data_IF_942011667214
#
_entry.id   IF_942011667214
#
_cell.length_a   1.000
_cell.length_b   1.000
_cell.length_c   1.000
_cell.angle_alpha   90.00
_cell.angle_beta   90.00
_cell.angle_gamma   90.00
#
_symmetry.space_group_name_H-M   'P 1'
#
loop_
_entity.id
_entity.type
_entity.pdbx_description
1 polymer ?
#
# COMPACT_ATOMS: atom_id res chain seq x y z
N UNK A 1 12.14 28.15 -66.48
CA UNK A 1 10.80 27.89 -66.43
C UNK A 1 10.21 27.26 -65.47
N UNK A 2 9.19 27.38 -65.00
CA UNK A 2 8.60 26.52 -64.49
C UNK A 2 7.71 25.35 -64.95
N UNK A 3 7.26 24.27 -64.55
CA UNK A 3 6.37 23.29 -63.39
C UNK A 3 6.77 22.17 -63.49
N UNK A 4 6.25 21.36 -62.40
CA UNK A 4 5.25 21.50 -61.45
C UNK A 4 4.79 20.19 -60.76
N UNK A 5 4.68 19.49 -59.64
CA UNK A 5 4.13 18.77 -59.07
C UNK A 5 4.10 16.96 -59.32
N UNK A 6 4.21 16.77 -58.17
CA UNK A 6 3.83 15.80 -56.76
C UNK A 6 4.06 14.60 -56.30
N UNK A 7 4.61 14.60 -55.17
CA UNK A 7 4.14 13.58 -54.81
C UNK A 7 3.56 12.65 -54.35
N UNK A 8 3.72 11.29 -54.27
CA UNK A 8 2.44 10.53 -53.89
C UNK A 8 2.50 10.19 -52.15
N UNK A 9 1.24 10.79 -51.66
CA UNK A 9 1.16 10.21 -50.13
C UNK A 9 0.76 8.95 -49.90
N UNK A 10 1.60 8.39 -49.01
CA UNK A 10 1.33 7.18 -48.26
C UNK A 10 0.13 6.78 -47.58
N UNK A 11 -0.89 6.02 -47.55
CA UNK A 11 -2.37 5.23 -47.60
C UNK A 11 -1.54 5.58 -45.29
N UNK A 12 -2.13 5.49 -44.55
CA UNK A 12 -2.16 4.89 -43.44
C UNK A 12 -3.53 3.97 -42.53
N UNK A 13 -3.51 2.55 -42.41
CA UNK A 13 -4.17 1.65 -42.45
C UNK A 13 -5.37 2.22 -41.25
N UNK A 14 -7.03 1.82 -41.69
CA UNK A 14 -7.99 1.99 -40.92
C UNK A 14 -8.01 1.15 -39.76
N UNK A 15 -7.64 1.51 -38.51
CA UNK A 15 -7.65 -0.01 -37.58
C UNK A 15 -9.20 0.58 -37.17
N UNK A 16 -10.03 -0.18 -37.35
CA UNK A 16 -11.65 -0.23 -36.45
C UNK A 16 -11.67 0.51 -34.51
N UNK A 17 -12.00 1.56 -34.42
CA UNK A 17 -12.14 0.80 -33.11
C UNK A 17 -13.51 0.12 -32.56
N UNK A 18 -12.96 -0.42 -31.67
CA UNK A 18 -14.27 -1.26 -30.74
C UNK A 18 -14.14 -0.38 -29.37
N UNK A 19 -15.42 0.23 -28.73
CA UNK A 19 -15.65 1.09 -28.29
C UNK A 19 -15.79 -0.48 -26.91
N UNK A 20 -15.05 -0.49 -26.44
CA UNK A 20 -15.32 -1.81 -25.22
C UNK A 20 -15.63 -0.74 -23.51
N UNK A 21 -16.99 -0.70 -23.46
CA UNK A 21 -17.51 -0.01 -22.00
C UNK A 21 -16.67 -0.76 -21.31
N UNK A 22 -15.55 -0.34 -20.06
CA UNK A 22 -15.37 -0.67 -18.99
C UNK A 22 -16.30 -0.72 -17.58
N UNK A 23 -17.26 -1.83 -17.46
CA UNK A 23 -18.17 -1.86 -16.48
C UNK A 23 -16.96 -2.50 -15.24
N UNK A 24 -17.34 -1.92 -13.86
CA UNK A 24 -16.71 -2.51 -12.55
C UNK A 24 -17.95 -3.58 -12.31
N UNK A 25 -16.69 -4.47 -11.64
CA UNK A 25 -17.23 -5.97 -11.29
C UNK A 25 -18.11 -5.90 -10.21
N UNK A 26 -19.10 -6.97 -10.02
CA UNK A 26 -19.79 -7.55 -9.00
C UNK A 26 -20.63 -6.61 -7.65
N UNK A 27 -21.57 -5.92 -8.14
CA UNK A 27 -22.13 -5.69 -7.10
C UNK A 27 -23.50 -5.50 -7.84
N UNK A 28 -24.04 -5.86 -8.94
CA UNK A 28 -25.44 -5.38 -9.46
C UNK A 28 -26.50 -6.79 -9.91
N UNK A 29 -26.13 -8.17 -9.46
CA UNK A 29 -27.17 -9.08 -9.49
C UNK A 29 -27.95 -9.82 -8.61
N UNK A 30 -28.18 -9.08 -8.08
CA UNK A 30 -29.40 -9.84 -6.96
C UNK A 30 -30.29 -8.86 -5.94
N UNK A 31 -30.54 -8.05 -6.86
CA UNK A 31 -32.31 -6.81 -6.87
C UNK A 31 -32.49 -6.83 -7.71
N UNK A 32 -33.49 -7.24 -8.60
CA UNK A 32 -34.47 -6.87 -9.26
C UNK A 32 -35.64 -6.24 -8.60
N UNK A 33 -36.50 -5.24 -8.17
CA UNK A 33 -37.86 -5.20 -7.48
C UNK A 33 -38.71 -4.66 -9.20
N UNK A 34 -39.95 -5.98 -9.26
CA UNK A 34 -41.06 -5.68 -9.79
C UNK A 34 -41.48 -4.29 -10.79
N UNK A 35 -41.57 -4.24 -11.66
CA UNK A 35 -42.86 -3.03 -11.94
C UNK A 35 -43.97 -2.76 -11.31
N UNK A 36 -44.93 -2.11 -10.59
CA UNK A 36 -45.99 -1.66 -10.18
C UNK A 36 -46.58 -0.20 -11.40
N UNK A 37 -47.66 -0.75 -11.80
CA UNK A 37 -48.37 0.67 -12.39
C UNK A 37 -48.82 1.34 -11.71
N UNK A 38 -49.34 3.18 -11.76
CA UNK A 38 -50.12 3.93 -11.79
C UNK A 38 -51.10 4.02 -11.01
N UNK A 39 -51.18 5.32 -10.74
CA UNK A 39 -52.34 6.11 -10.24
C UNK A 39 -52.34 7.65 -10.65
N UNK A 40 -52.82 8.39 -11.54
CA UNK A 40 -53.14 9.40 -11.96
C UNK A 40 -54.24 10.07 -10.64
N UNK A 41 -54.06 11.64 -10.09
CA UNK A 41 -54.73 11.99 -9.48
C UNK A 41 -54.99 13.74 -9.82
N UNK A 42 -56.24 14.56 -9.92
CA UNK A 42 -56.38 15.72 -10.44
C UNK A 42 -55.86 17.20 -9.20
N UNK A 43 -55.64 18.20 -9.97
CA UNK A 43 -55.86 19.48 -9.44
C UNK A 43 -56.55 20.00 -8.77
N UNK A 44 -56.23 20.61 -7.63
CA UNK A 44 -57.30 21.87 -7.29
C UNK A 44 -56.43 22.61 -6.84
N UNK A 45 -57.04 23.81 -7.48
CA UNK A 45 -56.49 25.59 -7.40
C UNK A 45 -57.03 26.33 -6.56
N UNK A 46 -56.21 27.41 -5.39
CA UNK A 46 -56.13 28.16 -4.56
C UNK A 46 -55.90 29.51 -4.62
N UNK A 47 -56.30 30.56 -4.71
CA UNK A 47 -55.65 31.96 -5.17
C UNK A 47 -55.72 33.01 -3.80
N UNK A 48 -54.42 33.51 -3.88
CA UNK A 48 -53.45 34.83 -2.70
C UNK A 48 -53.84 34.38 -1.35
N UNK A 49 -53.25 35.87 -0.97
CA UNK A 49 -52.60 37.00 -1.76
C UNK A 49 -50.91 37.43 -1.48
N UNK A 50 -50.40 38.32 -2.40
CA UNK A 50 -49.50 38.86 -2.45
C UNK A 50 -48.34 39.35 -1.27
N UNK A 51 -47.48 39.89 -2.09
CA UNK A 51 -46.19 40.50 -1.29
C UNK A 51 -44.98 40.66 -0.60
N UNK A 52 -44.19 40.28 -0.39
CA UNK A 52 -42.60 40.97 -0.07
C UNK A 52 -41.55 40.80 -1.21
N UNK A 53 -41.32 41.94 -2.12
CA UNK A 53 -39.83 42.18 -2.92
C UNK A 53 -38.91 42.78 -2.15
N UNK A 54 -37.90 41.77 -1.78
CA UNK A 54 -36.80 42.00 -0.62
C UNK A 54 -35.38 42.01 -1.63
N UNK A 55 -34.54 43.15 -1.56
CA UNK A 55 -33.44 43.58 -2.36
C UNK A 55 -32.59 42.95 -2.77
N UNK A 56 -32.33 43.42 -4.49
CA UNK A 56 -31.05 42.87 -4.68
C UNK A 56 -29.92 42.85 -4.21
N UNK A 57 -29.00 41.45 -3.53
CA UNK A 57 -27.87 41.48 -3.26
C UNK A 57 -26.93 41.33 -3.94
N UNK A 58 -26.39 42.88 -4.15
CA UNK A 58 -24.89 43.25 -4.20
C UNK A 58 -23.99 42.22 -3.73
N UNK A 59 -22.83 42.03 -4.36
CA UNK A 59 -22.08 41.43 -4.53
C UNK A 59 -21.30 40.77 -2.73
N UNK A 60 -22.05 39.88 -2.72
CA UNK A 60 -21.34 39.38 -1.28
C UNK A 60 -20.26 38.24 -1.82
N UNK A 61 -19.50 39.46 -1.60
CA UNK A 61 -18.34 38.17 -0.88
C UNK A 61 -18.32 36.81 -0.07
N UNK A 62 -18.44 35.91 -0.55
CA UNK A 62 -18.63 34.86 0.01
C UNK A 62 -17.25 34.91 0.80
N UNK A 63 -17.31 35.13 2.36
CA UNK A 63 -16.14 35.04 3.13
C UNK A 63 -16.09 33.16 2.97
N UNK A 64 -15.69 32.29 2.35
CA UNK A 64 -15.95 30.94 2.73
C UNK A 64 -15.13 30.35 4.39
N UNK A 65 -15.97 30.30 5.25
CA UNK A 65 -15.65 29.74 6.50
C UNK A 65 -14.86 28.20 6.21
N UNK A 66 -13.68 28.37 6.39
CA UNK A 66 -12.56 26.68 6.40
C UNK A 66 -13.22 26.27 7.65
N UNK A 67 -13.55 25.04 7.59
CA UNK A 67 -13.47 24.04 8.87
C UNK A 67 -11.81 24.61 9.02
N UNK A 68 -11.69 23.89 10.20
CA UNK A 68 -9.73 23.05 10.43
C UNK A 68 -9.83 22.70 10.00
N UNK A 69 -10.05 21.45 9.40
CA UNK A 69 -9.89 20.09 8.59
C UNK A 69 -9.43 21.03 7.15
N UNK A 70 -9.96 21.87 6.70
CA UNK A 70 -9.58 22.31 5.35
C UNK A 70 -8.97 23.39 5.72
N UNK A 71 -8.14 23.64 6.62
CA UNK A 71 -6.84 24.88 7.10
C UNK A 71 -6.06 23.78 6.81
N UNK A 72 -5.96 22.80 7.65
CA UNK A 72 -4.91 21.67 7.59
C UNK A 72 -4.42 21.12 6.30
N UNK A 73 -5.97 20.68 5.51
CA UNK A 73 -5.64 20.84 4.36
C UNK A 73 -4.97 21.44 3.29
N UNK A 74 -5.35 22.77 3.20
CA UNK A 74 -4.69 23.91 2.40
C UNK A 74 -3.14 24.28 3.07
N UNK A 75 -2.87 23.92 4.24
CA UNK A 75 -1.79 24.16 4.38
C UNK A 75 -0.45 23.05 4.02
N UNK A 76 -1.56 21.56 3.71
CA UNK A 76 -0.89 20.31 3.63
C UNK A 76 -0.76 20.36 2.19
N UNK A 77 -1.44 21.04 1.33
CA UNK A 77 -1.08 21.38 -0.52
C UNK A 77 0.14 22.15 -0.58
N UNK A 78 -0.32 23.13 0.64
CA UNK A 78 1.18 24.45 0.52
C UNK A 78 2.38 23.92 0.80
N UNK A 79 2.36 23.38 1.65
CA UNK A 79 3.55 22.24 1.48
C UNK A 79 4.11 21.24 1.20
N UNK A 80 3.29 20.85 0.17
CA UNK A 80 3.48 19.67 -1.05
C UNK A 80 3.98 20.64 -2.23
N UNK A 81 3.42 21.75 -2.36
CA UNK A 81 3.93 22.77 -3.38
C UNK A 81 5.18 23.30 -3.05
N UNK A 82 5.52 23.58 -2.18
CA UNK A 82 6.83 24.32 -1.67
C UNK A 82 8.14 23.08 -1.46
N UNK A 83 7.68 21.58 -1.23
CA UNK A 83 8.59 20.76 -1.22
C UNK A 83 8.54 20.17 -3.08
N UNK A 84 7.62 20.37 -3.85
CA UNK A 84 7.84 20.07 -5.24
C UNK A 84 8.63 21.24 -6.01
N UNK A 85 8.80 22.41 -5.63
CA UNK A 85 9.44 23.87 -6.26
C UNK A 85 10.43 23.81 -5.86
N UNK A 86 11.05 23.58 -4.34
CA UNK A 86 12.12 23.56 -3.41
C UNK A 86 13.36 22.25 -3.92
N UNK A 87 12.55 21.44 -4.81
CA UNK A 87 13.39 20.36 -5.39
C UNK A 87 13.47 19.87 -6.77
N UNK A 88 13.38 20.42 -7.64
CA UNK A 88 13.56 20.49 -8.81
C UNK A 88 14.53 19.33 -9.45
N UNK A 89 14.39 18.39 -10.18
CA UNK A 89 15.39 17.18 -10.51
C UNK A 89 15.34 16.28 -9.27
N UNK A 90 14.78 16.01 -8.47
CA UNK A 90 14.80 14.89 -7.65
C UNK A 90 13.67 13.81 -7.56
N UNK A 91 12.81 14.26 -8.70
CA UNK A 91 11.34 13.07 -8.77
C UNK A 91 11.93 11.42 -8.90
N UNK A 92 13.02 11.27 -9.62
CA UNK A 92 13.58 9.85 -9.51
C UNK A 92 13.62 9.51 -7.89
N UNK A 93 14.33 10.41 -7.45
CA UNK A 93 14.92 10.00 -6.07
C UNK A 93 13.55 9.41 -5.04
N UNK A 94 12.60 10.27 -4.88
CA UNK A 94 11.42 10.52 -4.44
C UNK A 94 10.65 9.21 -4.48
N UNK A 95 10.19 9.10 -5.83
CA UNK A 95 9.65 7.65 -6.03
C UNK A 95 10.74 6.57 -5.76
N UNK A 96 11.96 6.92 -5.77
CA UNK A 96 12.65 6.10 -5.18
C UNK A 96 12.91 5.65 -3.98
N UNK A 97 12.54 6.45 -2.76
CA UNK A 97 12.38 6.68 -1.78
C UNK A 97 10.89 6.26 -1.11
N UNK A 98 10.26 6.32 -2.00
CA UNK A 98 8.62 6.14 -1.97
C UNK A 98 8.33 4.26 -1.96
N UNK A 99 9.15 3.83 -2.89
CA UNK A 99 8.89 2.36 -3.28
C UNK A 99 9.63 1.65 -1.92
N UNK A 100 11.07 2.28 -0.93
CA UNK A 100 11.36 1.59 0.29
C UNK A 100 10.16 1.42 1.46
N UNK A 101 9.43 2.15 1.00
CA UNK A 101 8.37 2.90 1.86
C UNK A 101 7.34 1.64 1.41
N UNK A 102 7.11 1.32 0.71
CA UNK A 102 6.02 0.36 0.22
C UNK A 102 5.94 -0.69 0.74
N UNK A 103 4.66 -1.09 1.30
CA UNK A 103 4.39 -2.30 2.41
C UNK A 103 5.01 -3.57 1.71
N UNK A 104 5.00 -3.90 0.12
CA UNK A 104 5.91 -4.89 -0.52
C UNK A 104 7.08 -5.41 -0.17
N UNK A 105 7.67 -4.07 0.46
CA UNK A 105 8.66 -4.04 0.22
C UNK A 105 9.18 -4.62 2.14
N UNK A 106 8.50 -4.75 2.88
CA UNK A 106 8.44 -6.02 3.79
C UNK A 106 8.80 -7.26 3.80
N UNK A 107 7.83 -7.95 2.75
CA UNK A 107 7.87 -9.29 2.68
C UNK A 107 8.72 -9.57 1.44
N UNK A 108 9.42 -8.37 0.56
CA UNK A 108 10.09 -8.68 -0.78
C UNK A 108 11.80 -8.35 -0.06
N UNK A 109 12.13 -7.47 0.81
CA UNK A 109 13.36 -7.12 0.84
C UNK A 109 13.67 -6.79 2.45
N UNK A 110 12.71 -6.51 3.12
CA UNK A 110 13.12 -6.50 4.55
C UNK A 110 13.15 -7.56 5.50
N UNK A 111 11.45 -8.73 5.61
CA UNK A 111 11.84 -10.13 5.94
C UNK A 111 13.55 -10.39 5.55
N UNK A 112 13.70 -11.24 4.61
CA UNK A 112 14.87 -11.99 3.61
C UNK A 112 16.03 -11.40 4.61
N UNK A 113 16.08 -10.04 4.02
CA UNK A 113 17.00 -9.77 4.93
C UNK A 113 17.78 -9.63 6.77
N UNK A 114 16.88 -9.69 7.38
CA UNK A 114 16.49 -9.50 8.90
C UNK A 114 16.30 -11.24 9.10
N UNK A 115 15.57 -11.71 7.94
CA UNK A 115 15.69 -13.29 8.68
C UNK A 115 17.09 -13.55 8.28
N UNK A 116 17.85 -13.44 6.89
CA UNK A 116 19.21 -14.33 7.26
C UNK A 116 20.54 -13.31 7.53
N UNK A 117 20.31 -11.92 7.70
CA UNK A 117 21.64 -11.20 8.54
C UNK A 117 21.44 -11.08 9.39
N UNK A 118 20.12 -11.10 10.41
CA UNK A 118 20.21 -10.71 11.62
C UNK A 118 19.79 -12.03 12.71
N UNK A 119 19.15 -12.57 11.69
CA UNK A 119 18.37 -13.90 12.65
C UNK A 119 17.20 -14.37 12.14
N UNK A 120 16.85 -15.60 12.32
CA UNK A 120 15.61 -16.69 12.24
C UNK A 120 14.56 -15.77 12.43
N UNK A 121 14.65 -15.43 14.37
CA UNK A 121 14.09 -14.66 15.14
C UNK A 121 13.78 -12.89 14.51
N UNK A 122 14.42 -12.45 14.57
CA UNK A 122 14.26 -11.07 13.59
C UNK A 122 13.46 -10.97 12.63
N UNK A 123 14.33 -11.73 11.55
CA UNK A 123 13.66 -11.94 10.36
C UNK A 123 11.82 -11.95 10.44
N UNK A 124 11.45 -13.14 11.43
CA UNK A 124 9.81 -13.07 11.69
C UNK A 124 9.44 -12.25 12.38
N UNK A 125 10.07 -11.57 13.02
CA UNK A 125 9.18 -10.35 14.32
C UNK A 125 9.11 -9.29 13.32
N UNK A 126 9.78 -9.11 12.08
CA UNK A 126 10.08 -8.05 10.93
C UNK A 126 8.70 -8.60 10.19
N UNK A 127 8.38 -9.67 9.31
CA UNK A 127 7.14 -10.11 8.96
C UNK A 127 5.77 -10.17 9.57
N UNK A 128 6.02 -10.35 10.96
CA UNK A 128 4.67 -10.15 11.62
C UNK A 128 4.10 -9.23 12.31
N UNK A 129 5.48 -8.05 12.67
CA UNK A 129 4.67 -6.70 12.59
C UNK A 129 4.28 -5.89 11.39
N UNK A 130 5.05 -6.25 10.44
CA UNK A 130 4.60 -5.51 9.14
C UNK A 130 2.94 -6.18 8.62
N UNK A 131 3.11 -7.39 9.05
CA UNK A 131 1.44 -8.08 8.73
C UNK A 131 0.08 -7.49 9.03
N UNK A 132 0.57 -7.23 10.93
CA UNK A 132 -0.51 -6.98 11.60
C UNK A 132 -0.77 -5.10 11.73
N UNK A 133 0.67 -4.62 11.02
CA UNK A 133 0.48 -3.50 11.02
C UNK A 133 -0.36 -2.30 9.72
N UNK A 134 0.16 -3.48 8.46
CA UNK A 134 -0.88 -3.74 7.34
C UNK A 134 -2.28 -3.83 7.56
N UNK A 135 -2.50 -4.46 8.38
CA UNK A 135 -3.68 -4.95 8.31
C UNK A 135 -4.47 -4.02 9.35
N UNK A 136 -4.23 -3.38 10.54
CA UNK A 136 -4.54 -2.36 11.45
C UNK A 136 -4.39 -0.90 10.58
N UNK A 137 -3.29 -0.76 9.47
CA UNK A 137 -3.73 0.26 9.04
C UNK A 137 -4.96 0.41 8.26
N UNK A 138 -5.29 -0.99 7.02
CA UNK A 138 -6.50 -0.78 6.58
C UNK A 138 -8.06 -0.98 7.25
N UNK A 139 -7.83 -1.03 8.69
CA UNK A 139 -8.80 -1.12 9.33
C UNK A 139 -9.05 0.56 9.94
N UNK A 140 -7.71 0.82 10.25
CA UNK A 140 -7.90 2.41 10.62
C UNK A 140 -8.26 3.24 9.46
N UNK A 141 -7.84 3.15 8.03
CA UNK A 141 -8.23 3.90 7.01
C UNK A 141 -9.67 3.66 6.53
N UNK A 142 -10.53 2.58 6.92
CA UNK A 142 -11.97 3.02 6.33
C UNK A 142 -12.48 3.20 7.68
N UNK A 143 -11.78 3.40 8.82
CA UNK A 143 -12.24 3.95 10.03
C UNK A 143 -12.65 5.56 10.10
N UNK A 144 -11.26 6.38 9.78
CA UNK A 144 -10.85 7.67 9.56
C UNK A 144 -11.20 8.57 8.24
N UNK A 145 -11.43 7.78 7.19
CA UNK A 145 -12.00 8.33 5.75
C UNK A 145 -11.31 10.00 5.44
N UNK A 146 -9.73 9.32 5.89
CA UNK A 146 -9.27 10.58 5.32
C UNK A 146 -9.27 10.98 3.78
N UNK A 147 -9.47 12.10 3.39
CA UNK A 147 -8.60 12.03 2.24
C UNK A 147 -7.76 12.42 1.59
N UNK A 148 -6.97 12.54 0.14
CA UNK A 148 -5.70 12.73 -0.11
C UNK A 148 -5.50 13.80 -1.04
N UNK A 149 -4.52 14.66 -1.29
CA UNK A 149 -4.41 15.40 -1.87
C UNK A 149 -4.32 15.76 -3.39
N UNK A 150 -4.03 14.84 -4.29
CA UNK A 150 -4.21 14.87 -5.53
C UNK A 150 -5.53 14.71 -5.76
N UNK A 151 -6.74 14.41 -5.27
CA UNK A 151 -8.09 14.53 -5.97
C UNK A 151 -8.63 15.84 -4.88
N UNK A 152 -8.17 15.85 -3.50
CA UNK A 152 -8.63 17.10 -2.72
C UNK A 152 -8.49 18.28 -3.34
N UNK A 153 -7.73 18.69 -3.85
CA UNK A 153 -7.12 19.53 -4.66
C UNK A 153 -7.95 19.76 -5.39
N UNK A 154 -8.26 19.53 -6.32
CA UNK A 154 -9.80 19.02 -7.46
C UNK A 154 -11.27 19.18 -7.85
N UNK A 155 -11.34 18.42 -6.26
CA UNK A 155 -12.56 18.79 -5.75
C UNK A 155 -13.08 20.33 -5.24
N UNK A 156 -12.20 20.81 -4.34
CA UNK A 156 -12.40 21.78 -3.51
C UNK A 156 -11.72 23.20 -4.36
N UNK A 157 -11.32 22.83 -6.36
CA UNK A 157 -11.22 23.95 -6.79
C UNK A 157 -9.89 24.94 -6.67
N UNK A 158 -9.02 23.99 -5.88
CA UNK A 158 -7.94 24.85 -5.40
C UNK A 158 -6.97 25.50 -6.20
N UNK A 159 -6.88 24.35 -7.38
CA UNK A 159 -6.49 24.38 -8.56
C UNK A 159 -6.83 25.89 -9.38
N UNK A 160 -8.24 25.97 -9.11
CA UNK A 160 -8.74 27.11 -10.35
C UNK A 160 -8.61 28.70 -9.75
N UNK A 161 -8.16 28.77 -8.30
CA UNK A 161 -8.27 30.06 -7.74
C UNK A 161 -6.76 30.27 -7.27
N UNK A 162 -5.88 29.50 -7.15
CA UNK A 162 -4.34 29.88 -6.96
C UNK A 162 -3.33 29.18 -8.60
N UNK A 163 -2.46 29.02 -9.54
CA UNK A 163 -2.16 28.86 -10.22
C UNK A 163 -1.01 27.84 -9.31
N UNK A 164 -1.34 26.81 -8.84
CA UNK A 164 -0.51 26.01 -8.22
C UNK A 164 0.04 24.88 -9.16
N UNK A 165 0.92 24.57 -9.77
CA UNK A 165 1.52 23.59 -10.59
C UNK A 165 1.71 22.53 -9.48
N UNK A 166 0.94 21.84 -9.39
CA UNK A 166 1.35 20.69 -8.15
C UNK A 166 1.38 19.25 -9.53
N UNK A 167 2.06 18.28 -9.47
CA UNK A 167 2.71 17.36 -10.54
C UNK A 167 2.32 16.20 -9.78
N UNK A 168 1.46 15.38 -10.42
CA UNK A 168 1.11 13.76 -10.11
C UNK A 168 2.26 12.47 -10.82
N UNK A 169 2.20 11.73 -9.75
CA UNK A 169 3.37 10.59 -10.43
C UNK A 169 2.60 9.47 -10.40
N UNK A 170 3.44 8.26 -11.17
CA UNK A 170 2.67 6.81 -11.42
C UNK A 170 2.07 6.45 -10.04
N UNK A 171 2.87 6.71 -8.95
CA UNK A 171 2.38 5.94 -7.04
C UNK A 171 1.46 7.21 -6.73
N UNK A 172 1.06 8.54 -7.37
CA UNK A 172 0.08 9.36 -6.61
C UNK A 172 -1.15 8.38 -6.55
N UNK A 173 -1.42 7.78 -7.77
CA UNK A 173 -3.02 7.10 -7.57
C UNK A 173 -3.61 6.12 -6.76
N UNK A 174 -3.60 6.38 -5.39
CA UNK A 174 -3.79 5.03 -5.13
C UNK A 174 -5.49 5.21 -4.38
N UNK A 175 -6.12 4.14 -4.34
CA UNK A 175 -7.58 4.04 -4.53
C UNK A 175 -8.08 3.95 -2.96
N UNK A 176 -7.08 3.81 -2.33
CA UNK A 176 -7.49 3.67 -0.69
C UNK A 176 -7.44 4.93 0.06
N UNK A 177 -8.81 4.90 0.97
CA UNK A 177 -8.50 6.14 2.20
C UNK A 177 -6.59 6.93 2.61
N UNK A 178 -6.87 8.13 2.95
CA UNK A 178 -6.13 8.92 3.08
C UNK A 178 -4.63 8.62 4.19
N UNK A 179 -5.87 8.34 5.86
CA UNK A 179 -5.29 8.13 6.59
C UNK A 179 -5.29 6.89 7.30
N UNK A 180 -4.06 6.18 8.15
CA UNK A 180 -2.84 7.08 8.01
C UNK A 180 -2.13 7.08 7.47
N UNK A 181 -1.07 7.28 6.95
CA UNK A 181 -0.13 6.73 5.78
C UNK A 181 0.41 5.21 5.82
N UNK A 182 -0.12 3.97 5.08
CA UNK A 182 0.36 3.03 5.27
C UNK A 182 2.10 2.67 5.33
N UNK A 183 2.72 3.75 4.31
CA UNK A 183 4.29 3.66 3.77
C UNK A 183 5.00 3.81 5.20
N UNK A 184 4.69 4.67 5.88
CA UNK A 184 5.28 5.01 7.26
C UNK A 184 5.12 4.28 8.13
N UNK A 185 3.72 3.62 8.88
CA UNK A 185 3.36 3.03 9.68
C UNK A 185 3.78 1.57 9.63
N UNK A 186 3.73 0.95 8.44
CA UNK A 186 3.82 -0.44 8.32
C UNK A 186 5.40 -0.33 8.36
N UNK A 187 6.02 0.11 7.14
CA UNK A 187 7.35 0.50 7.56
C UNK A 187 8.38 0.19 8.75
N UNK A 188 7.53 1.26 9.56
CA UNK A 188 8.13 1.57 10.87
C UNK A 188 7.87 0.47 12.06
N UNK A 189 7.14 -0.28 11.73
CA UNK A 189 6.39 -1.24 12.91
C UNK A 189 7.27 -2.60 11.90
N UNK A 190 7.76 -2.44 11.31
CA UNK A 190 8.12 -3.17 10.29
C UNK A 190 10.38 -3.34 10.81
N UNK A 191 10.43 -2.16 10.78
CA UNK A 191 11.74 -2.13 10.87
C UNK A 191 11.95 -1.80 12.93
N UNK A 192 11.42 -1.98 13.35
CA UNK A 192 11.37 -1.50 15.14
C UNK A 192 12.52 -2.35 15.43
N UNK A 193 12.14 -4.04 15.29
CA UNK A 193 13.05 -4.92 15.56
C UNK A 193 14.49 -5.21 15.05
N UNK A 194 14.04 -4.50 13.59
CA UNK A 194 15.67 -4.35 13.20
C UNK A 194 16.74 -3.55 13.91
N UNK A 195 16.39 -2.54 13.76
CA UNK A 195 16.82 -0.83 15.13
C UNK A 195 17.12 -0.96 16.01
N UNK A 196 16.18 -1.91 16.87
CA UNK A 196 16.49 -2.57 18.22
C UNK A 196 17.87 -3.76 18.60
N UNK A 197 17.67 -4.41 17.66
CA UNK A 197 18.57 -5.19 17.51
C UNK A 197 20.16 -4.80 17.28
N UNK A 198 20.39 -4.25 16.06
CA UNK A 198 21.95 -3.27 15.79
C UNK A 198 22.29 -2.09 16.77
N UNK A 199 20.97 -1.49 17.58
CA UNK A 199 21.35 -0.68 18.71
C UNK A 199 21.96 -1.68 19.81
N UNK A 200 21.49 -2.68 20.31
CA UNK A 200 22.17 -3.54 21.09
C UNK A 200 23.33 -3.95 20.81
N UNK A 201 23.75 -4.35 19.92
CA UNK A 201 24.91 -5.19 19.05
C UNK A 201 26.02 -3.92 19.23
N UNK A 202 25.64 -2.68 18.75
CA UNK A 202 26.38 -1.68 18.87
C UNK A 202 26.61 -1.20 20.00
N UNK A 203 26.15 -0.99 21.34
CA UNK A 203 26.09 -0.97 22.24
C UNK A 203 26.68 -2.30 23.39
N UNK A 204 26.87 -2.91 23.04
CA UNK A 204 27.43 -4.31 23.90
C UNK A 204 28.73 -4.22 23.40
N UNK A 205 29.57 -3.50 22.17
CA UNK A 205 30.65 -3.62 21.43
C UNK A 205 31.34 -2.27 21.27
N UNK A 206 30.24 -1.24 21.49
CA UNK A 206 30.91 0.28 22.14
C UNK A 206 30.65 1.11 23.36
N UNK A 207 31.07 1.68 23.97
CA UNK A 207 31.03 2.61 25.23
C UNK A 207 30.68 4.41 24.38
N UNK A 208 30.68 4.59 23.41
CA UNK A 208 30.26 5.55 22.68
C UNK A 208 28.98 5.75 22.02
N UNK A 209 28.11 7.13 22.83
CA UNK A 209 27.06 7.09 22.96
C UNK A 209 26.74 7.31 21.42
N UNK A 210 27.14 8.42 20.77
CA UNK A 210 27.55 8.22 19.27
C UNK A 210 27.07 7.20 18.51
N UNK A 211 27.72 6.17 18.70
CA UNK A 211 27.85 4.59 17.78
C UNK A 211 26.13 4.29 18.46
N UNK A 212 25.84 4.13 19.77
CA UNK A 212 24.66 3.55 20.18
C UNK A 212 23.16 4.28 19.58
N UNK A 213 23.42 6.07 19.55
CA UNK A 213 22.42 6.18 18.81
C UNK A 213 21.96 6.48 17.06
N UNK A 214 23.24 6.15 16.37
CA UNK A 214 23.48 5.99 14.83
C UNK A 214 22.11 5.05 14.13
N UNK A 215 21.93 3.72 14.61
CA UNK A 215 20.73 2.71 14.18
C UNK A 215 19.36 3.63 14.41
N UNK A 216 18.97 4.44 15.45
CA UNK A 216 17.97 5.37 15.90
C UNK A 216 17.44 6.27 15.08
N UNK A 217 19.12 7.02 14.90
CA UNK A 217 18.96 7.89 14.22
C UNK A 217 18.66 7.75 12.47
N UNK A 218 19.50 6.61 11.92
CA UNK A 218 19.03 6.24 10.42
C UNK A 218 17.82 5.90 10.48
N UNK A 219 17.31 4.74 11.22
CA UNK A 219 15.74 4.92 11.36
C UNK A 219 14.80 5.72 11.36
N UNK A 220 14.92 6.70 12.32
CA UNK A 220 13.78 7.59 11.79
C UNK A 220 14.24 9.20 10.47
N UNK A 221 15.40 8.81 10.25
CA UNK A 221 15.76 9.71 8.66
C UNK A 221 15.30 8.95 7.50
N UNK A 222 15.10 7.68 7.59
CA UNK A 222 14.40 7.05 6.96
C UNK A 222 13.02 6.90 6.57
N UNK A 223 12.35 6.83 8.03
CA UNK A 223 10.83 7.43 8.24
C UNK A 223 10.71 8.73 7.62
N UNK A 224 11.54 9.59 7.62
CA UNK A 224 11.46 10.94 7.88
C UNK A 224 11.32 11.09 6.03
N UNK A 225 12.33 10.61 5.76
CA UNK A 225 12.40 10.75 4.00
C UNK A 225 11.26 9.85 3.52
N UNK A 226 10.84 8.56 3.94
CA UNK A 226 9.59 8.33 3.30
C UNK A 226 7.84 9.19 3.53
N UNK A 227 8.17 9.38 4.94
CA UNK A 227 7.16 10.28 5.13
C UNK A 227 6.82 11.73 3.89
N UNK A 228 8.38 12.63 3.61
CA UNK A 228 8.30 13.55 2.78
C UNK A 228 8.28 12.64 1.31
N UNK A 229 8.67 12.06 0.98
CA UNK A 229 8.11 11.30 -0.54
C UNK A 229 6.43 10.88 -0.65
N UNK A 230 6.15 10.77 0.20
CA UNK A 230 4.21 10.43 -0.31
C UNK A 230 3.73 11.77 -0.05
N UNK A 231 4.11 12.48 0.74
CA UNK A 231 3.90 14.26 0.70
C UNK A 231 4.12 14.93 -0.61
N UNK A 232 5.29 14.70 -1.52
CA UNK A 232 5.78 14.95 -2.64
C UNK A 232 5.26 14.36 -4.19
N UNK A 233 4.89 13.02 -3.87
CA UNK A 233 3.82 12.60 -4.82
C UNK A 233 2.41 12.95 -4.25
N UNK A 234 2.09 13.51 -3.60
CA UNK A 234 0.38 13.82 -3.50
C UNK A 234 -0.35 12.88 -2.93
N UNK A 235 0.04 11.76 -2.61
CA UNK A 235 -0.38 10.85 -2.35
C UNK A 235 -0.82 10.97 -0.08
N UNK A 236 0.08 11.33 0.88
CA UNK A 236 -0.65 11.94 1.96
C UNK A 236 -0.78 13.24 2.31
N UNK A 237 -1.43 14.04 3.17
CA UNK A 237 -0.97 15.19 3.49
C UNK A 237 -0.08 15.17 5.34
N UNK A 238 0.06 16.28 5.72
CA UNK A 238 1.75 16.02 6.61
C UNK A 238 1.28 15.69 7.47
N UNK A 239 -0.54 15.63 8.44
CA UNK A 239 -0.69 15.20 9.58
C UNK A 239 -1.36 13.10 9.32
N UNK A 240 -1.42 12.97 8.08
CA UNK A 240 -1.73 11.63 7.73
C UNK A 240 -0.30 10.83 7.98
N UNK A 241 0.89 11.50 7.33
CA UNK A 241 2.39 10.79 7.44
C UNK A 241 2.78 10.74 9.22
N UNK A 242 2.42 12.45 9.79
CA UNK A 242 3.10 12.01 11.12
C UNK A 242 1.94 11.05 11.88
N UNK A 243 0.85 10.62 11.68
CA UNK A 243 -0.23 9.96 12.36
C UNK A 243 0.61 8.35 12.20
N UNK A 244 0.55 8.35 10.68
CA UNK A 244 1.51 6.79 10.41
C UNK A 244 2.52 6.45 11.00
N UNK A 245 3.71 7.61 11.10
CA UNK A 245 5.43 7.27 11.96
C UNK A 245 5.01 6.94 13.66
N UNK A 246 4.09 7.59 13.90
CA UNK A 246 3.84 7.85 15.55
C UNK A 246 3.36 6.12 15.87
N UNK A 247 2.30 5.97 15.05
CA UNK A 247 1.30 4.58 14.69
C UNK A 247 2.37 3.67 14.52
N UNK A 248 3.60 3.44 13.43
CA UNK A 248 4.15 2.46 13.01
C UNK A 248 5.28 2.21 14.52
N UNK A 249 5.79 3.45 15.17
CA UNK A 249 7.05 3.32 16.34
C UNK A 249 6.36 2.15 17.37
N UNK A 250 4.76 3.16 17.34
CA UNK A 250 3.96 2.31 19.05
C UNK A 250 3.48 0.73 18.79
N UNK A 251 3.50 0.55 17.77
CA UNK A 251 3.09 -0.86 16.86
C UNK A 251 4.25 -1.66 16.86
N UNK A 252 5.35 -0.95 16.64
CA UNK A 252 6.44 -2.09 16.80
C UNK A 252 7.27 -2.03 18.33
N UNK A 253 7.23 -1.04 18.59
CA UNK A 253 7.77 -1.10 20.64
C UNK A 253 6.49 -1.89 21.45
N UNK A 254 5.13 -1.87 20.97
CA UNK A 254 4.15 -3.19 21.68
C UNK A 254 4.24 -4.23 20.76
N UNK A 255 4.17 -4.54 19.83
CA UNK A 255 4.05 -5.44 19.54
C UNK A 255 4.93 -6.70 19.56
N UNK A 256 6.35 -6.19 19.34
CA UNK A 256 7.44 -6.72 19.51
C UNK A 256 7.55 -8.33 19.92
N UNK A 257 6.90 -7.94 21.38
CA UNK A 257 6.85 -8.83 22.13
C UNK A 257 5.72 -9.98 22.28
N UNK A 258 4.88 -9.69 21.55
CA UNK A 258 3.77 -10.88 20.96
C UNK A 258 4.09 -11.38 19.55
N UNK A 259 4.69 -12.30 19.17
CA UNK A 259 5.35 -12.45 18.06
C UNK A 259 5.01 -14.45 18.19
N UNK A 260 4.36 -14.71 17.64
CA UNK A 260 3.87 -16.21 17.80
C UNK A 260 5.19 -16.77 17.03
N UNK A 261 6.52 -17.48 17.52
CA UNK A 261 7.42 -17.89 17.07
C UNK A 261 6.62 -19.22 17.56
N UNK A 262 7.05 -20.01 16.24
CA UNK A 262 7.10 -21.69 15.99
C UNK A 262 5.80 -22.31 16.41
N UNK A 263 4.67 -21.80 16.86
CA UNK A 263 2.94 -22.02 16.68
C UNK A 263 2.96 -22.88 15.80
N UNK A 264 1.70 -23.89 15.84
CA UNK A 264 1.45 -24.83 15.37
C UNK A 264 0.89 -24.64 14.21
N UNK A 265 -0.01 -25.57 12.96
CA UNK A 265 -0.12 -24.44 11.69
C UNK A 265 -1.66 -23.76 12.48
N UNK A 266 -2.55 -25.17 13.09
CA UNK A 266 -3.79 -24.13 13.74
C UNK A 266 -4.01 -23.02 13.88
N UNK A 267 -2.43 -22.52 14.63
CA UNK A 267 -2.83 -21.06 14.99
C UNK A 267 -2.32 -20.31 13.69
N UNK A 268 -1.75 -20.51 12.87
CA UNK A 268 -1.96 -19.68 11.30
C UNK A 268 -3.09 -19.38 10.80
N UNK A 269 -3.17 -20.82 10.59
CA UNK A 269 -5.03 -21.00 9.69
C UNK A 269 -6.37 -20.00 10.48
N UNK A 270 -6.31 -20.35 11.92
CA UNK A 270 -6.85 -19.50 13.01
C UNK A 270 -7.25 -18.06 12.33
N UNK A 271 -5.51 -17.43 12.40
CA UNK A 271 -5.37 -16.33 12.41
C UNK A 271 -5.28 -15.30 11.12
N UNK A 272 -5.07 -16.18 10.15
CA UNK A 272 -5.76 -16.02 8.54
C UNK A 272 -6.97 -16.12 8.25
N UNK A 273 -7.65 -16.79 8.53
CA UNK A 273 -9.58 -17.15 8.94
C UNK A 273 -9.72 -15.58 9.66
N UNK A 274 -9.08 -15.14 10.45
CA UNK A 274 -9.60 -14.33 12.09
C UNK A 274 -9.41 -12.58 11.15
N UNK A 275 -8.27 -12.95 10.50
CA UNK A 275 -7.97 -11.44 9.88
C UNK A 275 -9.02 -11.26 8.81
N UNK A 276 -9.20 -12.04 7.65
CA UNK A 276 -10.34 -11.89 6.68
C UNK A 276 -11.43 -12.00 7.10
N UNK A 277 -12.09 -12.32 8.52
CA UNK A 277 -13.20 -12.53 8.88
C UNK A 277 -13.87 -11.27 9.64
N UNK A 278 -12.40 -10.21 10.39
CA UNK A 278 -13.21 -9.35 11.52
C UNK A 278 -12.89 -8.36 10.07
N UNK A 279 -12.07 -8.78 8.92
CA UNK A 279 -12.20 -7.13 7.81
C UNK A 279 -13.00 -7.03 7.06
N UNK A 280 -13.84 -8.82 6.83
CA UNK A 280 -15.25 -8.39 6.33
C UNK A 280 -16.25 -8.13 7.16
N UNK A 281 -16.18 -8.08 8.56
CA UNK A 281 -17.12 -8.24 9.31
C UNK A 281 -17.21 -6.53 9.21
N UNK A 282 -16.18 -5.39 9.38
CA UNK A 282 -15.93 -4.26 9.83
C UNK A 282 -16.17 -3.64 8.58
N UNK A 283 -16.06 -4.25 7.00
CA UNK A 283 -16.26 -3.68 5.44
C UNK A 283 -17.91 -3.95 5.87
N UNK A 284 -18.51 -4.70 6.01
CA UNK A 284 -19.99 -5.01 5.90
C UNK A 284 -20.55 -4.28 7.22
N UNK A 285 -20.29 -4.01 8.50
CA UNK A 285 -20.57 -3.35 8.90
C UNK A 285 -20.85 -1.86 9.03
N UNK A 286 -19.83 -0.94 8.50
CA UNK A 286 -19.79 -0.02 7.73
C UNK A 286 -20.05 0.36 6.76
N UNK A 287 -20.61 -0.43 5.41
CA UNK A 287 -22.08 -0.55 4.36
C UNK A 287 -23.04 0.03 5.27
N UNK A 288 -23.84 -0.98 6.37
CA UNK A 288 -24.32 -1.44 6.78
C UNK A 288 -25.06 -0.08 7.54
N UNK A 289 -24.12 0.84 8.03
CA UNK A 289 -24.34 1.90 8.19
C UNK A 289 -24.38 3.38 7.73
N UNK A 290 -24.59 2.62 6.41
CA UNK A 290 -24.87 4.14 5.29
C UNK A 290 -23.90 4.77 5.06
N UNK A 291 -22.20 3.91 4.91
CA UNK A 291 -20.63 4.53 4.84
C UNK A 291 -20.36 4.19 3.56
N UNK A 292 -20.39 4.59 2.27
CA UNK A 292 -20.10 4.33 1.01
C UNK A 292 -18.74 3.95 1.26
N UNK A 293 -18.08 3.29 1.18
CA UNK A 293 -16.58 2.34 1.31
C UNK A 293 -15.96 2.93 -0.08
N UNK A 294 -17.11 2.39 -1.58
CA UNK A 294 -16.20 3.24 -2.89
C UNK A 294 -16.38 4.46 -3.06
N UNK A 295 -16.38 5.09 -2.32
CA UNK A 295 -16.24 6.80 -2.43
C UNK A 295 -14.80 7.36 -2.90
N UNK A 296 -13.81 6.74 -1.74
CA UNK A 296 -12.46 7.15 -2.15
C UNK A 296 -11.60 6.33 -3.60
N UNK A 297 -12.03 4.68 -4.07
CA UNK A 297 -12.20 4.48 -5.53
C UNK A 297 -13.02 5.25 -6.36
N UNK A 298 -13.93 6.15 -6.27
CA UNK A 298 -14.53 6.63 -7.32
C UNK A 298 -13.82 8.25 -7.65
N UNK A 299 -13.26 8.86 -6.45
CA UNK A 299 -12.51 10.05 -6.58
C UNK A 299 -11.08 9.47 -6.81
N UNK A 300 -10.22 8.17 -6.96
CA UNK A 300 -9.05 8.19 -7.29
C UNK A 300 -9.35 7.82 -8.73
N UNK A 301 -10.17 7.24 -9.11
CA UNK A 301 -10.50 7.08 -10.89
C UNK A 301 -10.80 8.47 -11.79
N UNK A 302 -11.66 9.09 -10.84
CA UNK A 302 -12.15 10.54 -11.54
C UNK A 302 -10.77 11.63 -11.54
N UNK A 303 -9.62 11.42 -10.66
CA UNK A 303 -9.07 12.68 -10.73
C UNK A 303 -7.16 12.24 -10.95
N UNK A 304 -7.12 10.85 -11.07
CA UNK A 304 -6.04 10.30 -11.51
C UNK A 304 -5.23 11.29 -12.76
N UNK A 305 -4.52 12.01 -13.15
CA UNK A 305 -4.41 12.07 -14.30
C UNK A 305 -3.93 11.20 -15.34
N UNK A 306 -3.17 9.64 -15.10
CA UNK A 306 -3.50 8.74 -15.81
C UNK A 306 -3.87 7.65 -15.55
N UNK A 307 -4.86 7.09 -15.69
CA UNK A 307 -5.92 5.72 -15.52
C UNK A 307 -4.42 5.13 -15.25
N UNK A 308 -4.02 4.56 -16.21
CA UNK A 308 -2.86 3.67 -16.31
C UNK A 308 -1.93 3.46 -14.46
N UNK A 309 -2.06 4.39 -13.59
CA UNK A 309 -1.12 4.77 -12.59
C UNK A 309 -2.03 4.27 -11.67
N UNK A 310 -3.13 3.64 -12.02
CA UNK A 310 -4.36 3.18 -11.15
C UNK A 310 -4.12 1.43 -10.94
N UNK A 311 -3.49 0.84 -9.83
CA UNK A 311 -2.97 -0.19 -10.18
C UNK A 311 -4.05 -0.91 -8.90
N UNK A 312 -4.15 -2.21 -9.24
CA UNK A 312 -5.07 -3.23 -8.68
C UNK A 312 -4.24 -3.76 -7.05
N UNK A 313 -3.17 -3.58 -6.99
CA UNK A 313 -2.14 -3.43 -5.91
C UNK A 313 -2.41 -2.50 -4.70
N UNK A 314 -3.00 -1.39 -5.11
CA UNK A 314 -3.41 -0.26 -4.12
C UNK A 314 -5.45 -0.36 -3.52
N UNK A 315 -5.59 -1.40 -3.86
CA UNK A 315 -6.95 -1.54 -3.30
C UNK A 315 -7.08 -2.48 -2.07
N UNK A 316 -7.80 -1.41 -1.06
CA UNK A 316 -8.36 -2.12 0.16
C UNK A 316 -7.80 -3.42 0.32
N UNK A 317 -8.69 -4.49 -0.23
CA UNK A 317 -8.44 -5.91 -0.56
C UNK A 317 -7.59 -6.24 -0.57
N UNK A 318 -6.63 -5.87 -1.97
CA UNK A 318 -5.22 -6.64 -2.32
C UNK A 318 -4.18 -6.44 -1.17
N UNK A 319 -4.40 -5.64 -0.03
CA UNK A 319 -3.69 -5.84 0.92
C UNK A 319 -3.91 -6.68 2.34
N UNK A 320 -5.05 -6.98 2.18
CA UNK A 320 -5.80 -8.10 3.00
C UNK A 320 -5.51 -9.72 2.33
N UNK A 321 -5.59 -9.65 1.16
CA UNK A 321 -5.33 -10.72 0.54
C UNK A 321 -3.95 -11.14 0.57
N UNK A 322 -2.92 -10.46 0.99
CA UNK A 322 -1.41 -10.49 1.46
C UNK A 322 -1.19 -10.85 2.15
N UNK A 323 -2.25 -10.35 3.56
CA UNK A 323 -1.58 -10.29 4.39
C UNK A 323 -2.24 -12.16 5.27
N UNK A 324 -3.34 -12.02 4.80
CA UNK A 324 -3.76 -13.64 4.75
C UNK A 324 -2.85 -14.87 4.57
N UNK A 325 -2.88 -14.66 2.94
CA UNK A 325 -2.01 -15.80 2.12
C UNK A 325 -0.65 -15.99 3.29
N UNK A 326 0.49 -14.39 3.50
CA UNK A 326 1.27 -14.90 4.19
C UNK A 326 1.35 -15.17 5.45
N UNK A 327 0.02 -15.20 5.92
CA UNK A 327 0.23 -15.95 7.57
C UNK A 327 -0.09 -17.32 7.38
N UNK A 328 -1.01 -17.48 6.09
CA UNK A 328 -1.45 -19.28 5.58
C UNK A 328 -0.33 -20.18 5.02
N UNK A 329 1.01 -19.23 4.57
CA UNK A 329 1.96 -19.69 3.89
C UNK A 329 2.72 -19.95 5.20
N UNK A 330 3.30 -18.69 6.11
CA UNK A 330 3.51 -19.44 7.21
C UNK A 330 3.56 -20.90 8.17
N UNK A 331 2.29 -20.59 8.17
CA UNK A 331 1.85 -21.96 8.89
C UNK A 331 2.22 -23.22 7.94
N UNK A 332 2.02 -23.55 6.67
CA UNK A 332 2.31 -24.36 5.49
C UNK A 332 3.83 -24.53 6.12
N UNK A 333 4.62 -23.38 5.81
CA UNK A 333 6.22 -23.34 5.90
C UNK A 333 6.38 -24.46 7.50
N UNK A 334 5.78 -23.68 8.61
CA UNK A 334 6.33 -24.45 10.20
C UNK A 334 5.86 -25.73 10.48
N UNK A 335 4.87 -26.15 9.36
CA UNK A 335 4.24 -27.60 9.39
C UNK A 335 5.03 -28.50 8.31
N UNK A 336 5.69 -28.14 7.72
CA UNK A 336 6.34 -28.62 6.51
C UNK A 336 7.89 -29.49 6.93
N UNK A 337 8.00 -31.01 6.80
CA UNK A 337 8.99 -32.06 7.32
C UNK A 337 10.40 -31.55 7.10
N UNK A 338 10.63 -30.46 5.67
CA UNK A 338 12.08 -30.00 5.41
C UNK A 338 11.87 -28.76 6.38
N UNK A 339 11.26 -28.07 6.90
CA UNK A 339 11.84 -27.16 7.86
C UNK A 339 12.16 -27.73 9.29
N UNK A 340 11.57 -28.62 9.79
CA UNK A 340 11.63 -28.84 10.73
C UNK A 340 13.48 -30.03 10.78
N UNK A 341 13.60 -30.46 8.94
CA UNK A 341 15.40 -30.59 9.51
C UNK A 341 15.99 -29.59 9.49
N UNK A 342 15.88 -28.85 8.80
CA UNK A 342 16.15 -27.13 8.55
C UNK A 342 16.77 -26.71 9.40
N UNK A 343 15.74 -26.50 10.90
CA UNK A 343 15.52 -25.47 12.15
C UNK A 343 17.10 -26.17 12.82
N UNK A 344 17.59 -27.35 12.69
CA UNK A 344 18.47 -27.94 13.49
C UNK A 344 20.08 -27.49 12.82
N UNK A 345 19.56 -27.19 11.74
CA UNK A 345 21.21 -26.90 10.92
C UNK A 345 21.81 -25.34 10.56
N UNK A 346 22.77 -25.47 10.91
CA UNK A 346 22.88 -24.06 11.39
C UNK A 346 23.90 -23.70 10.13
N UNK A 347 23.33 -22.43 9.25
CA UNK A 347 24.15 -21.87 8.00
C UNK A 347 25.15 -21.19 8.31
N UNK A 348 26.31 -21.65 7.85
CA UNK A 348 27.76 -20.42 7.84
C UNK A 348 27.23 -18.88 7.34
N UNK A 349 28.21 -17.91 7.53
CA UNK A 349 27.90 -16.05 7.31
C UNK A 349 27.70 -16.25 5.73
N UNK A 350 28.43 -17.17 5.05
CA UNK A 350 28.83 -16.43 3.52
C UNK A 350 27.59 -17.32 3.17
N UNK A 351 26.79 -18.00 3.08
CA UNK A 351 25.48 -19.28 2.86
C UNK A 351 24.79 -18.42 3.40
N UNK A 352 24.41 -17.36 4.43
CA UNK A 352 23.44 -16.90 4.63
C UNK A 352 23.60 -15.35 3.93
N UNK A 353 25.02 -15.19 3.52
CA UNK A 353 25.11 -13.90 2.79
C UNK A 353 24.24 -14.11 0.78
N UNK A 354 24.77 -15.37 1.07
CA UNK A 354 23.92 -16.09 -0.63
C UNK A 354 22.18 -16.14 -0.53
N UNK A 355 22.19 -16.77 0.73
CA UNK A 355 20.43 -16.68 0.70
C UNK A 355 19.90 -15.09 0.55
N UNK A 356 20.38 -14.43 0.96
CA UNK A 356 20.52 -13.15 1.23
C UNK A 356 19.79 -12.34 0.06
N UNK A 357 20.79 -12.81 -0.63
CA UNK A 357 21.12 -12.75 -2.37
C UNK A 357 20.55 -12.53 -3.15
N UNK A 358 20.22 -13.91 -3.54
CA UNK A 358 19.06 -14.96 -3.67
C UNK A 358 17.65 -14.91 -3.67
N UNK A 359 17.25 -14.88 -2.54
CA UNK A 359 16.27 -13.98 -1.58
C UNK A 359 15.48 -12.68 -2.41
N UNK A 360 16.32 -11.62 -2.54
CA UNK A 360 15.88 -10.18 -2.63
C UNK A 360 16.11 -10.38 -4.50
N UNK A 361 17.03 -10.98 -5.56
CA UNK A 361 16.33 -11.46 -6.96
C UNK A 361 15.15 -12.35 -7.18
N UNK A 362 15.17 -13.14 -6.68
CA UNK A 362 13.99 -14.33 -6.43
C UNK A 362 12.66 -13.21 -6.19
N UNK A 363 12.77 -12.97 -4.95
CA UNK A 363 11.21 -12.18 -4.68
C UNK A 363 10.76 -10.94 -5.70
N UNK A 364 11.84 -10.11 -5.89
CA UNK A 364 12.00 -9.41 -6.89
C UNK A 364 11.22 -9.39 -8.20
N UNK A 365 11.59 -10.79 -9.04
CA UNK A 365 11.13 -11.21 -9.94
C UNK A 365 9.66 -11.81 -10.01
N UNK A 366 9.35 -12.52 -8.65
CA UNK A 366 8.10 -12.59 -8.80
C UNK A 366 7.21 -11.83 -8.34
N UNK A 367 7.55 -11.04 -7.50
CA UNK A 367 6.90 -9.54 -7.72
C UNK A 367 6.28 -8.99 -9.17
N UNK A 368 7.42 -9.00 -9.58
CA UNK A 368 6.97 -7.85 -11.09
C UNK A 368 6.51 -9.00 -11.79
N UNK A 369 6.56 -9.85 -11.99
CA UNK A 369 5.64 -11.27 -12.92
C UNK A 369 4.20 -10.87 -13.46
N UNK A 370 4.23 -10.13 -14.67
CA UNK A 370 2.68 -10.16 -15.00
C UNK A 370 1.54 -10.21 -14.84
N UNK A 371 0.89 -9.65 -13.77
CA UNK A 371 -0.73 -9.99 -13.46
C UNK A 371 -1.54 -9.64 -14.40
N UNK A 372 -2.95 -10.99 -14.37
CA UNK A 372 -3.93 -11.45 -15.44
C UNK A 372 -4.79 -9.90 -14.87
N UNK A 373 -5.33 -9.75 -15.99
CA UNK A 373 -7.05 -8.32 -16.14
C UNK A 373 -8.04 -8.91 -15.49
N UNK A 374 -7.99 -9.96 -15.20
CA UNK A 374 -9.62 -11.43 -14.71
C UNK A 374 -9.20 -10.99 -13.41
N UNK A 375 -10.11 -10.06 -12.45
CA UNK A 375 -10.17 -9.85 -10.99
C UNK A 375 -10.02 -11.20 -10.18
N UNK A 376 -10.48 -12.55 -10.36
CA UNK A 376 -10.59 -13.15 -9.30
C UNK A 376 -9.26 -14.22 -9.53
N UNK A 377 -8.53 -14.20 -10.90
CA UNK A 377 -7.82 -15.11 -11.46
C UNK A 377 -6.11 -14.24 -10.70
N UNK A 378 -6.64 -12.71 -10.84
CA UNK A 378 -5.53 -11.66 -9.99
C UNK A 378 -5.39 -12.02 -8.36
N UNK A 379 -6.79 -12.18 -8.20
CA UNK A 379 -6.85 -11.91 -6.19
C UNK A 379 -5.58 -13.91 -5.83
N UNK A 380 -6.25 -14.54 -6.50
CA UNK A 380 -6.00 -16.60 -6.74
C UNK A 380 -4.50 -16.13 -7.03
N UNK A 381 -4.05 -15.82 -8.23
CA UNK A 381 -2.10 -15.73 -8.50
C UNK A 381 -1.67 -15.13 -6.97
N UNK A 382 -2.11 -14.05 -6.65
CA UNK A 382 -1.47 -13.15 -5.46
C UNK A 382 -1.49 -13.91 -3.84
N UNK A 383 -2.43 -14.38 -4.02
CA UNK A 383 -2.42 -15.22 -2.73
C UNK A 383 -1.53 -16.47 -3.06
N UNK A 384 -1.35 -16.98 -4.22
CA UNK A 384 -0.71 -17.96 -3.97
C UNK A 384 0.84 -17.62 -3.56
N UNK A 385 1.48 -16.16 -5.19
CA UNK A 385 2.52 -15.24 -4.87
C UNK A 385 2.60 -15.07 -3.35
N UNK A 386 2.25 -14.78 -2.50
CA UNK A 386 2.18 -14.09 -1.03
C UNK A 386 2.28 -15.73 -0.32
N UNK A 387 1.64 -16.41 -0.28
CA UNK A 387 1.55 -17.90 0.27
C UNK A 387 3.27 -18.72 0.14
N UNK A 388 3.60 -18.34 -0.90
CA UNK A 388 4.76 -18.83 -1.57
C UNK A 388 6.18 -18.33 -0.46
N UNK A 389 5.80 -16.79 -0.59
CA UNK A 389 7.09 -16.39 0.12
C UNK A 389 7.69 -16.56 1.09
N UNK A 390 7.22 -17.01 2.50
CA UNK A 390 7.79 -17.57 3.41
C UNK A 390 8.59 -19.16 3.20
N UNK A 391 7.72 -19.92 2.53
CA UNK A 391 8.34 -21.03 2.13
C UNK A 391 9.84 -21.03 1.04
N UNK A 392 9.66 -20.22 0.20
CA UNK A 392 10.81 -19.86 -0.70
C UNK A 392 12.21 -19.16 0.72
N UNK A 393 11.65 -18.35 1.20
CA UNK A 393 12.74 -17.76 2.38
C UNK A 393 12.90 -18.82 3.17
N UNK A 394 12.30 -19.21 3.61
CA UNK A 394 12.34 -20.16 5.35
C UNK A 394 12.89 -21.95 5.47
N UNK A 395 12.78 -22.18 3.84
CA UNK A 395 12.70 -23.53 3.35
C UNK A 395 13.80 -24.19 2.01
N UNK A 396 12.90 -23.59 1.00
CA UNK A 396 13.69 -23.47 -0.22
C UNK A 396 15.12 -23.04 -0.47
N UNK A 397 15.37 -21.71 -0.19
CA UNK A 397 16.45 -21.15 -0.29
C UNK A 397 17.46 -21.59 0.65
N UNK A 398 17.55 -21.54 1.55
CA UNK A 398 18.46 -22.54 2.88
C UNK A 398 18.90 -23.57 2.43
N UNK A 399 17.87 -24.57 1.89
CA UNK A 399 17.96 -26.15 1.58
C UNK A 399 19.12 -26.35 0.35
N UNK A 400 18.70 -25.32 -0.87
CA UNK A 400 19.56 -25.35 -2.30
C UNK A 400 21.06 -24.73 -1.95
N UNK A 401 20.73 -24.14 -1.11
CA UNK A 401 22.49 -23.47 -0.57
C UNK A 401 23.04 -25.17 -0.23
N UNK A 402 22.42 -25.54 0.73
CA UNK A 402 23.18 -26.62 1.86
C UNK A 402 23.69 -27.72 0.55
N UNK A 403 22.10 -28.03 -0.13
CA UNK A 403 22.72 -28.62 -0.99
C UNK A 403 23.94 -28.53 -1.71
N UNK A 404 24.08 -26.82 -2.61
CA UNK A 404 25.04 -26.93 -3.52
C UNK A 404 26.44 -27.10 -2.43
N UNK A 405 26.55 -26.36 -1.35
CA UNK A 405 27.62 -26.72 -0.55
C UNK A 405 28.11 -27.79 -0.04
N UNK A 406 27.56 -28.70 0.01
CA UNK A 406 27.83 -29.91 0.44
C UNK A 406 28.17 -30.84 -0.99
N UNK A 407 29.93 -31.49 -0.73
CA UNK A 407 30.68 -31.47 -1.73
C UNK A 407 30.03 -32.89 -1.93
N UNK A 408 29.70 -33.62 -3.04
CA UNK A 408 29.32 -34.92 -3.21
C UNK A 408 30.14 -35.81 -2.32
N UNK A 409 29.76 -36.46 -1.14
CA UNK A 409 30.14 -37.86 -1.14
C UNK A 409 30.41 -38.87 -2.01
N UNK A 410 31.79 -38.80 -2.58
CA UNK A 410 31.97 -40.39 -3.53
C UNK A 410 31.34 -40.98 -2.67
N UNK A 411 30.78 -42.13 -3.66
CA UNK A 411 30.60 -42.80 -2.99
C UNK A 411 31.48 -44.00 -2.82
N UNK A 412 32.43 -44.48 -1.57
CA UNK A 412 33.05 -45.52 -1.78
C UNK A 412 31.97 -46.50 -1.70
N UNK A 413 31.87 -47.19 -2.88
CA UNK A 413 31.67 -48.74 -2.74
C UNK A 413 32.84 -49.75 -2.38
N UNK A 414 32.44 -50.06 -1.50
CA UNK A 414 33.97 -51.70 -0.83
C UNK A 414 33.56 -52.70 -1.64
#
# INVERSE_FOLDING_TARGET
>A
MARGKGAPKSIPARQTGADALVSPPLATWLLQPTRKKKKKGRVAKATGPRLYVGPSRTHARTEQFFTTMDIVYTTGVQFAETLQSALPGLEDFWLWVTFFGDPKCVFIIYFPLAYFLLGKKVGLTVLWLGLISEWLNLMSKWLLFGERPFWWISEFGFSKKKEIFLRQFPSSCETGPGSPSGHCMITGAALWPVVSILARQIAKNSKSWILKAVPFTVYFLLLLLIGLSRIFILAHFPHQVIGGILAGISLGWLLQFWVPLERGFRFYLMTSFSLWLSATVIYWTLITLGIDLNWSMKLAMKWCENPKWIRMDTYPFASLCRDVATVLGLGLTFHSSSYTQLKLERLGWLQRGWCAILALVVLYFLSNIAQPQGVALWYGLNFVKYASFPWIIITLLPKAILILASPGTQSHTE
#
